data_IF_173399332013
#
_entry.id   IF_173399332013
#
_cell.length_a   1.000
_cell.length_b   1.000
_cell.length_c   1.000
_cell.angle_alpha   90.00
_cell.angle_beta   90.00
_cell.angle_gamma   90.00
#
_symmetry.space_group_name_H-M   'P 1'
#
loop_
_entity.id
_entity.type
_entity.pdbx_description
1 polymer ?
#
# COMPACT_ATOMS: atom_id res chain seq x y z
N UNK A 1 11.89 -26.46 -3.83
CA UNK A 1 10.81 -25.90 -3.30
C UNK A 1 10.28 -25.36 -4.68
N UNK A 2 8.49 -25.45 -3.97
CA UNK A 2 7.03 -25.86 -4.71
C UNK A 2 7.20 -24.45 -6.00
N UNK A 3 6.93 -24.40 -6.83
CA UNK A 3 6.12 -23.23 -7.86
C UNK A 3 5.64 -22.23 -6.71
N UNK A 4 6.15 -21.16 -6.91
CA UNK A 4 5.55 -20.10 -6.29
C UNK A 4 4.27 -20.24 -6.64
N UNK A 5 3.07 -19.97 -5.93
CA UNK A 5 1.82 -20.25 -5.97
C UNK A 5 1.58 -18.77 -6.95
N UNK A 6 1.02 -19.01 -8.27
CA UNK A 6 1.05 -17.73 -9.27
C UNK A 6 -0.17 -16.55 -7.98
N UNK A 7 0.26 -15.61 -8.12
CA UNK A 7 -0.57 -14.30 -8.01
C UNK A 7 -2.45 -14.94 -9.05
N UNK A 8 -3.63 -14.65 -8.01
CA UNK A 8 -4.56 -15.09 -8.90
C UNK A 8 -5.24 -14.20 -10.38
N UNK A 9 -4.63 -13.28 -10.23
CA UNK A 9 -4.85 -12.58 -11.87
C UNK A 9 -3.92 -13.30 -13.02
N UNK A 10 -3.16 -14.53 -12.39
CA UNK A 10 -1.88 -14.84 -13.71
C UNK A 10 -2.49 -16.34 -13.65
N UNK A 11 -2.17 -17.11 -14.85
CA UNK A 11 -1.99 -18.44 -14.95
C UNK A 11 -1.73 -18.69 -16.77
N UNK A 12 -0.66 -20.51 -16.31
CA UNK A 12 -0.10 -20.70 -18.00
C UNK A 12 -1.24 -20.98 -18.45
N UNK A 13 -1.71 -21.17 -19.65
CA UNK A 13 -2.28 -21.77 -21.26
C UNK A 13 -1.06 -21.69 -21.90
N UNK A 14 -1.22 -23.18 -22.61
CA UNK A 14 -0.08 -23.35 -23.27
C UNK A 14 0.96 -23.05 -23.35
N UNK A 15 1.40 -23.09 -22.25
CA UNK A 15 2.74 -22.57 -21.89
C UNK A 15 2.95 -20.89 -21.57
N UNK A 16 2.32 -20.04 -21.89
CA UNK A 16 2.38 -18.96 -21.80
C UNK A 16 1.19 -18.02 -20.92
N UNK A 17 1.91 -17.32 -20.34
CA UNK A 17 1.62 -16.44 -19.31
C UNK A 17 0.83 -15.33 -19.23
N UNK A 18 -0.61 -16.04 -18.89
CA UNK A 18 -1.63 -15.07 -18.88
C UNK A 18 -1.56 -14.17 -17.75
N UNK A 19 -2.63 -13.17 -18.22
CA UNK A 19 -3.07 -12.22 -17.32
C UNK A 19 -4.80 -11.69 -17.92
N UNK A 20 -5.51 -12.29 -16.92
CA UNK A 20 -7.07 -12.32 -17.66
C UNK A 20 -6.92 -13.35 -19.10
N UNK A 21 -7.56 -12.63 -20.14
CA UNK A 21 -7.16 -13.56 -21.09
C UNK A 21 -6.66 -13.08 -22.54
N UNK A 22 -5.44 -12.80 -21.68
CA UNK A 22 -4.45 -12.05 -22.51
C UNK A 22 -3.20 -12.40 -22.22
N UNK A 23 -2.21 -13.09 -23.38
CA UNK A 23 -0.57 -13.24 -22.84
C UNK A 23 -0.18 -12.03 -22.87
N UNK A 24 1.00 -12.32 -21.73
CA UNK A 24 1.17 -11.15 -21.57
C UNK A 24 2.78 -10.73 -22.18
N UNK A 25 2.96 -11.84 -23.23
CA UNK A 25 3.86 -11.83 -24.65
C UNK A 25 2.96 -10.26 -25.49
N UNK A 26 1.77 -10.58 -25.66
CA UNK A 26 1.13 -10.23 -26.90
C UNK A 26 0.57 -8.31 -26.36
N UNK A 27 0.62 -8.39 -25.03
CA UNK A 27 0.57 -6.69 -24.41
C UNK A 27 2.21 -6.09 -24.28
N UNK A 28 3.43 -6.95 -24.17
CA UNK A 28 4.50 -6.47 -23.99
C UNK A 28 4.80 -5.78 -25.58
N UNK A 29 4.31 -6.55 -26.61
CA UNK A 29 4.25 -6.18 -28.15
C UNK A 29 4.28 -4.82 -28.78
N UNK A 30 3.29 -4.49 -27.85
CA UNK A 30 2.35 -3.19 -28.00
C UNK A 30 2.86 -1.90 -26.59
N UNK A 31 4.01 -2.63 -25.61
CA UNK A 31 4.32 -1.75 -24.66
C UNK A 31 6.07 -1.93 -24.72
N UNK A 32 7.08 -0.79 -24.52
CA UNK A 32 8.12 -1.00 -24.39
C UNK A 32 8.65 -1.72 -22.78
N UNK A 33 9.65 -2.52 -22.78
CA UNK A 33 9.53 -2.89 -21.59
C UNK A 33 10.94 -1.46 -20.64
N UNK A 34 11.04 -1.97 -19.06
CA UNK A 34 9.84 -2.70 -18.61
C UNK A 34 8.81 -1.73 -18.22
N UNK A 35 7.64 -1.95 -17.92
CA UNK A 35 6.27 -1.54 -17.77
C UNK A 35 5.73 -1.89 -16.55
N UNK A 36 4.61 -1.76 -15.46
CA UNK A 36 3.90 -2.23 -14.60
C UNK A 36 2.66 -2.35 -15.53
N UNK A 37 2.18 -3.82 -14.97
CA UNK A 37 0.74 -4.26 -15.85
C UNK A 37 -0.16 -4.13 -14.58
N UNK A 38 -1.33 -4.06 -14.28
CA UNK A 38 -2.23 -3.86 -12.95
C UNK A 38 -3.52 -4.57 -14.33
N UNK A 39 -4.06 -5.58 -13.59
CA UNK A 39 -5.43 -5.81 -13.51
C UNK A 39 -6.61 -5.17 -13.02
N UNK A 40 -7.16 -4.57 -13.56
CA UNK A 40 -8.73 -4.23 -13.04
C UNK A 40 -9.55 -4.78 -12.29
N UNK A 41 -9.80 -6.47 -13.14
CA UNK A 41 -10.38 -7.08 -12.61
C UNK A 41 -10.08 -8.10 -11.31
N UNK A 42 -9.18 -8.04 -11.45
CA UNK A 42 -8.26 -8.59 -9.93
C UNK A 42 -8.51 -7.72 -8.39
N UNK A 43 -7.82 -6.60 -8.77
CA UNK A 43 -8.29 -5.25 -8.09
C UNK A 43 -9.84 -5.43 -7.79
N UNK A 44 -11.07 -5.18 -8.62
CA UNK A 44 -12.26 -5.61 -8.44
C UNK A 44 -12.67 -7.08 -6.96
N UNK A 45 -12.27 -7.70 -7.99
CA UNK A 45 -12.51 -8.93 -6.94
C UNK A 45 -11.92 -8.52 -5.35
N UNK A 46 -10.84 -8.61 -5.25
CA UNK A 46 -10.13 -8.00 -4.04
C UNK A 46 -11.07 -7.10 -3.32
N UNK A 47 -10.81 -6.50 -3.68
CA UNK A 47 -12.48 -4.98 -3.27
C UNK A 47 -13.60 -5.60 -2.49
N UNK A 48 -13.80 -6.19 -3.31
CA UNK A 48 -15.00 -7.44 -3.45
C UNK A 48 -15.22 -8.43 -2.15
N UNK A 49 -13.96 -9.32 -1.95
CA UNK A 49 -13.39 -9.77 -0.95
C UNK A 49 -13.62 -9.56 0.18
N UNK A 50 -12.52 -7.90 0.08
CA UNK A 50 -12.56 -7.54 1.31
C UNK A 50 -13.70 -6.58 2.14
N UNK A 51 -14.76 -6.34 0.89
CA UNK A 51 -15.68 -5.81 2.01
C UNK A 51 -17.04 -6.59 1.98
N UNK A 52 -16.85 -7.60 1.49
CA UNK A 52 -17.87 -8.82 1.98
C UNK A 52 -17.09 -9.49 2.97
N UNK A 53 -15.85 -9.44 3.71
CA UNK A 53 -15.70 -10.11 4.41
C UNK A 53 -15.77 -8.94 5.84
N UNK A 54 -16.24 -7.93 5.76
CA UNK A 54 -15.40 -6.69 6.63
C UNK A 54 -17.54 -6.27 6.82
N UNK A 55 -18.29 -6.39 6.20
CA UNK A 55 -20.04 -6.17 5.87
C UNK A 55 -20.59 -6.49 6.99
N UNK A 56 -20.14 -7.51 7.89
CA UNK A 56 -21.41 -8.27 8.92
C UNK A 56 -20.58 -7.55 9.76
N UNK A 57 -19.69 -6.88 10.37
CA UNK A 57 -19.27 -5.67 11.27
C UNK A 57 -19.36 -4.62 11.01
N UNK A 58 -19.66 -3.86 9.81
CA UNK A 58 -20.50 -2.62 9.65
C UNK A 58 -18.85 -1.68 9.04
N UNK A 59 -17.78 -2.13 9.18
CA UNK A 59 -16.58 -1.40 8.88
C UNK A 59 -16.20 -0.43 7.72
N UNK A 60 -16.03 0.55 8.03
CA UNK A 60 -15.54 1.32 6.60
C UNK A 60 -14.18 1.61 6.14
N UNK A 61 -14.21 0.96 4.86
CA UNK A 61 -12.69 0.52 4.33
C UNK A 61 -12.50 1.83 3.28
N UNK A 62 -10.89 2.30 3.79
CA UNK A 62 -10.44 3.61 3.38
C UNK A 62 -9.08 3.36 2.68
N UNK A 63 -9.38 3.12 1.09
CA UNK A 63 -7.91 2.65 0.44
C UNK A 63 -6.45 3.74 1.02
N UNK A 64 -5.32 2.69 1.30
CA UNK A 64 -4.08 3.59 1.80
C UNK A 64 -3.36 3.84 0.42
N UNK A 65 -3.87 4.85 0.36
CA UNK A 65 -3.57 5.83 -1.25
C UNK A 65 -2.00 5.67 -1.65
N UNK A 66 -1.17 6.27 -0.37
CA UNK A 66 0.44 5.27 -0.20
C UNK A 66 0.37 4.20 -1.00
N UNK A 67 -0.42 3.08 -1.11
CA UNK A 67 0.24 1.68 -1.73
C UNK A 67 0.06 1.77 -3.27
N UNK A 68 -0.59 2.42 -3.59
CA UNK A 68 -0.90 3.31 -5.41
C UNK A 68 -1.43 4.11 -5.64
N UNK A 69 -0.64 4.74 -6.06
CA UNK A 69 -1.74 6.39 -5.86
C UNK A 69 -1.94 6.80 -7.55
N UNK A 70 -1.64 5.81 -8.47
CA UNK A 70 -2.36 6.00 -9.71
C UNK A 70 -3.43 6.83 -9.93
N UNK A 71 -4.20 7.50 -10.67
CA UNK A 71 -5.72 7.89 -10.42
C UNK A 71 -6.48 6.77 -11.35
N UNK A 72 -6.70 6.14 -12.43
CA UNK A 72 -7.21 4.92 -12.55
C UNK A 72 -7.63 3.55 -11.54
N UNK A 73 -6.79 3.36 -10.71
CA UNK A 73 -6.54 2.85 -9.42
C UNK A 73 -7.27 3.61 -8.50
N UNK A 74 -6.87 4.66 -8.13
CA UNK A 74 -8.44 5.83 -6.91
C UNK A 74 -9.61 5.07 -7.68
N UNK A 75 -9.67 5.61 -8.99
CA UNK A 75 -11.02 5.60 -9.78
C UNK A 75 -11.76 3.88 -9.69
N UNK A 76 -11.21 3.23 -9.71
CA UNK A 76 -11.68 1.33 -9.06
C UNK A 76 -11.92 1.63 -7.51
N UNK A 77 -11.22 2.16 -6.72
CA UNK A 77 -11.39 1.78 -5.46
C UNK A 77 -12.97 3.39 -4.98
N UNK A 78 -12.64 4.36 -5.53
CA UNK A 78 -14.03 5.09 -5.38
C UNK A 78 -15.46 4.53 -5.50
N UNK A 79 -15.20 4.27 -7.26
CA UNK A 79 -16.58 3.45 -7.59
C UNK A 79 -17.12 2.63 -6.91
N UNK A 80 -16.19 1.21 -5.95
CA UNK A 80 -16.43 0.46 -5.25
C UNK A 80 -16.80 0.98 -3.82
N UNK A 81 -17.08 2.39 -3.48
CA UNK A 81 -17.71 2.87 -2.65
C UNK A 81 -16.37 3.11 -1.07
N UNK A 82 -15.10 2.70 -1.65
CA UNK A 82 -14.20 2.82 -0.75
C UNK A 82 -13.67 4.60 -0.13
N UNK A 83 -13.07 4.63 0.99
CA UNK A 83 -12.62 5.85 1.17
C UNK A 83 -11.22 6.26 0.57
N UNK A 84 -10.29 6.65 1.15
CA UNK A 84 -9.20 7.58 0.99
C UNK A 84 -8.49 7.13 2.32
N UNK A 85 -7.66 6.73 2.68
CA UNK A 85 -6.13 7.30 3.85
C UNK A 85 -5.04 7.92 3.09
N UNK A 86 -4.97 9.15 3.12
CA UNK A 86 -4.22 9.66 2.63
C UNK A 86 -3.06 10.64 3.50
N UNK A 87 -1.59 10.36 3.00
CA UNK A 87 -0.42 11.06 4.06
C UNK A 87 0.24 12.65 3.86
N UNK A 88 -0.51 13.23 2.50
CA UNK A 88 -0.06 14.54 2.11
C UNK A 88 -1.46 15.05 1.21
N UNK A 89 -1.05 16.54 1.39
CA UNK A 89 -1.81 17.24 0.07
C UNK A 89 -1.49 16.75 -1.27
N UNK A 90 -0.71 16.17 -1.89
CA UNK A 90 -0.84 15.63 -2.94
C UNK A 90 -1.38 14.62 -3.02
N UNK A 91 -1.72 13.91 -2.19
CA UNK A 91 -2.65 12.21 -2.44
C UNK A 91 -3.73 12.94 -2.25
N UNK A 92 -4.15 13.79 -1.32
CA UNK A 92 -5.65 14.43 -1.64
C UNK A 92 -6.32 15.27 -2.54
N UNK A 93 -4.93 15.75 -3.48
CA UNK A 93 -5.08 16.59 -5.01
C UNK A 93 -5.58 15.35 -6.14
N UNK A 94 -4.62 13.72 -5.84
CA UNK A 94 -5.01 12.46 -6.42
C UNK A 94 -6.38 12.43 -6.40
N UNK A 95 -6.57 11.87 -5.07
CA UNK A 95 -8.11 11.75 -4.77
C UNK A 95 -9.27 12.31 -5.50
N UNK A 96 -8.89 13.58 -5.30
CA UNK A 96 -10.14 14.68 -5.68
C UNK A 96 -10.51 14.40 -7.08
N UNK A 97 -9.02 14.12 -7.61
CA UNK A 97 -9.34 14.36 -9.25
C UNK A 97 -9.56 12.73 -9.55
N UNK A 98 -9.82 12.01 -9.08
CA UNK A 98 -10.45 10.47 -8.97
C UNK A 98 -11.81 10.64 -8.31
N UNK A 99 -12.26 11.85 -8.53
CA UNK A 99 -13.64 11.78 -8.04
C UNK A 99 -14.01 10.93 -6.16
N UNK A 100 -13.57 10.62 -5.55
CA UNK A 100 -13.29 10.16 -4.06
C UNK A 100 -14.16 11.33 -3.20
N UNK A 101 -15.34 11.33 -3.00
CA UNK A 101 -15.79 12.56 -1.84
C UNK A 101 -14.57 12.44 -0.80
N UNK A 102 -14.72 13.91 -0.63
CA UNK A 102 -13.62 14.45 0.59
C UNK A 102 -13.98 14.19 2.05
N UNK A 103 -15.53 14.17 1.93
CA UNK A 103 -15.94 13.76 3.26
C UNK A 103 -15.50 12.19 3.67
N UNK A 104 -15.13 10.96 2.77
CA UNK A 104 -14.90 10.09 2.41
C UNK A 104 -12.90 9.36 3.23
N UNK A 105 -12.51 10.73 2.74
CA UNK A 105 -11.02 11.11 3.77
C UNK A 105 -10.53 10.45 4.68
N UNK A 106 -9.37 9.96 4.83
CA UNK A 106 -9.02 10.26 6.46
C UNK A 106 -7.45 10.73 5.67
N UNK A 107 -7.13 11.87 6.65
CA UNK A 107 -5.40 12.62 6.72
C UNK A 107 -5.19 12.00 7.60
N UNK A 108 -4.20 10.71 7.47
CA UNK A 108 -2.65 10.65 8.36
C UNK A 108 -1.61 11.48 7.92
N UNK A 109 -0.58 11.33 9.33
CA UNK A 109 0.92 11.14 8.82
C UNK A 109 1.53 12.18 9.52
N UNK A 110 2.52 12.43 10.51
CA UNK A 110 3.06 12.32 11.08
C UNK A 110 3.86 13.94 11.44
N UNK A 111 3.52 14.74 10.20
CA UNK A 111 3.98 15.87 9.99
C UNK A 111 3.00 16.75 8.84
N UNK A 112 2.05 16.53 9.22
CA UNK A 112 1.25 17.34 7.82
C UNK A 112 1.62 19.09 7.92
N UNK A 113 1.68 19.74 7.07
CA UNK A 113 2.12 21.06 7.42
C UNK A 113 1.06 21.72 6.82
N UNK A 114 0.84 23.22 7.33
CA UNK A 114 0.29 23.96 7.47
C UNK A 114 -1.06 24.10 5.89
N UNK A 115 0.06 24.07 4.87
CA UNK A 115 -0.50 24.19 3.81
C UNK A 115 -1.39 23.44 3.73
N UNK A 116 -0.97 22.46 3.49
CA UNK A 116 -1.87 20.72 3.95
C UNK A 116 -2.83 20.30 4.64
N UNK A 117 -2.64 21.21 6.15
CA UNK A 117 -4.05 20.90 6.84
C UNK A 117 -5.05 22.35 6.25
N UNK A 118 -4.31 23.43 6.10
CA UNK A 118 -5.31 24.29 5.19
C UNK A 118 -6.97 23.57 3.98
N UNK A 119 -5.20 23.07 3.37
CA UNK A 119 -5.76 22.23 1.64
C UNK A 119 -7.01 21.51 2.30
N UNK A 120 -6.89 20.24 3.59
CA UNK A 120 -8.03 19.81 3.60
C UNK A 120 -8.89 19.87 4.38
N UNK A 121 -8.93 20.88 4.90
CA UNK A 121 -10.03 21.91 5.48
C UNK A 121 -10.62 21.82 4.66
N UNK A 122 -10.37 23.15 3.71
CA UNK A 122 -10.90 23.76 2.86
C UNK A 122 -11.85 22.71 1.98
N UNK A 123 -11.12 21.70 1.80
CA UNK A 123 -11.31 20.25 0.91
C UNK A 123 -12.75 19.95 1.43
N UNK A 124 -12.86 19.87 2.77
CA UNK A 124 -14.04 19.07 3.66
C UNK A 124 -13.49 17.67 3.67
N UNK A 125 -12.33 17.60 4.19
CA UNK A 125 -12.02 16.32 4.53
C UNK A 125 -12.55 15.17 5.90
N UNK A 126 -12.80 14.16 5.94
CA UNK A 126 -14.26 13.69 6.74
C UNK A 126 -12.96 13.23 7.87
N UNK A 127 -12.19 12.98 8.18
CA UNK A 127 -11.40 12.76 9.40
C UNK A 127 -9.35 13.09 9.47
N UNK A 128 -9.06 14.08 10.23
CA UNK A 128 -7.71 14.13 10.70
C UNK A 128 -7.32 13.12 11.90
N UNK A 129 -6.31 12.11 11.03
CA UNK A 129 -5.70 11.42 12.10
C UNK A 129 -4.54 11.85 12.86
N UNK A 130 -4.62 12.62 14.42
CA UNK A 130 -3.73 13.22 14.59
C UNK A 130 -2.58 12.93 15.53
N UNK A 131 -0.96 12.90 15.15
CA UNK A 131 -0.44 12.27 16.01
C UNK A 131 0.53 13.23 16.72
N UNK A 132 0.08 14.21 17.21
CA UNK A 132 0.75 15.30 18.26
C UNK A 132 -0.26 16.35 18.82
N UNK A 133 0.54 17.00 20.17
CA UNK A 133 -0.15 17.98 20.53
C UNK A 133 -0.52 19.28 19.91
N UNK A 134 0.96 19.28 19.02
CA UNK A 134 1.19 20.46 18.40
C UNK A 134 0.76 20.48 17.03
N UNK A 135 0.33 19.40 16.64
CA UNK A 135 -0.66 18.88 15.30
C UNK A 135 -2.12 19.43 15.89
N UNK A 136 -3.11 18.81 16.66
CA UNK A 136 -4.34 19.35 17.27
C UNK A 136 -4.06 20.66 17.49
N UNK A 137 -3.10 21.21 18.24
CA UNK A 137 -3.36 23.08 18.39
C UNK A 137 -3.43 23.83 17.00
N UNK A 138 -2.25 23.09 16.01
CA UNK A 138 -2.31 23.99 14.02
C UNK A 138 -3.93 23.50 13.95
N UNK A 139 -4.60 22.14 14.10
CA UNK A 139 -5.84 22.05 13.47
C UNK A 139 -6.80 23.46 14.07
N UNK A 140 -6.75 23.51 15.35
CA UNK A 140 -7.88 24.11 16.02
C UNK A 140 -7.22 25.65 15.78
N UNK A 141 -6.64 26.17 15.43
CA UNK A 141 -5.90 27.37 15.06
C UNK A 141 -6.38 27.68 13.46
N UNK A 142 -6.18 26.91 12.67
CA UNK A 142 -6.84 26.89 10.79
C UNK A 142 -8.38 26.93 10.82
N UNK A 143 -8.93 25.81 11.89
CA UNK A 143 -10.57 25.73 11.54
C UNK A 143 -10.94 27.02 12.49
N UNK A 144 -10.38 27.57 13.24
CA UNK A 144 -11.12 29.02 13.96
C UNK A 144 -10.79 29.75 13.01
N UNK A 145 -9.84 30.22 12.16
CA UNK A 145 -9.15 30.82 11.09
C UNK A 145 -10.21 30.73 10.00
N UNK A 146 -11.20 29.38 9.44
CA UNK A 146 -11.63 29.26 8.49
C UNK A 146 -13.20 29.15 8.93
N UNK A 147 -13.53 28.97 10.50
CA UNK A 147 -14.82 29.06 10.82
C UNK A 147 -15.64 27.60 10.34
N UNK A 148 -14.67 26.45 10.13
CA UNK A 148 -15.05 25.14 10.16
C UNK A 148 -14.79 24.01 11.08
N UNK A 149 -16.01 23.31 11.21
CA UNK A 149 -16.01 22.10 12.17
C UNK A 149 -14.94 20.87 11.32
N UNK A 150 -14.42 20.28 12.19
CA UNK A 150 -13.60 19.26 11.23
C UNK A 150 -13.71 18.00 12.31
N UNK A 151 -13.68 16.38 12.15
CA UNK A 151 -13.75 15.47 12.99
C UNK A 151 -11.67 14.77 13.15
N UNK A 152 -11.78 14.46 14.11
CA UNK A 152 -10.48 14.23 14.46
C UNK A 152 -10.47 13.39 15.75
N UNK A 153 -9.56 12.05 15.05
CA UNK A 153 -9.02 11.41 16.12
C UNK A 153 -7.66 11.14 16.45
N UNK A 154 -7.02 10.85 17.65
CA UNK A 154 -5.67 10.85 17.87
C UNK A 154 -5.48 9.52 17.67
N UNK A 155 -4.14 9.44 16.63
CA UNK A 155 -3.52 8.11 16.44
C UNK A 155 -2.73 7.67 17.70
N UNK A 156 -2.65 6.87 18.56
CA UNK A 156 -1.84 6.18 19.09
C UNK A 156 -1.05 5.04 18.94
N UNK A 157 -0.38 4.42 20.36
CA UNK A 157 0.68 3.43 19.54
C UNK A 157 0.64 2.48 21.08
N UNK A 158 -0.10 1.23 20.23
CA UNK A 158 -1.07 -0.14 21.34
C UNK A 158 0.71 -0.40 22.12
N UNK A 159 1.65 -0.31 21.54
CA UNK A 159 2.80 -0.89 22.59
C UNK A 159 3.04 -2.15 21.85
N UNK A 160 2.29 -2.67 20.93
CA UNK A 160 2.69 -3.91 20.57
C UNK A 160 3.26 -4.33 19.92
N UNK A 161 4.62 -5.59 19.71
CA UNK A 161 5.22 -6.02 18.46
C UNK A 161 4.90 -6.82 17.53
N UNK A 162 4.49 -6.17 15.93
CA UNK A 162 3.79 -6.89 15.07
C UNK A 162 4.75 -7.75 14.47
N UNK A 163 5.95 -7.98 15.23
CA UNK A 163 7.34 -9.59 14.42
C UNK A 163 7.44 -8.80 13.12
N UNK A 164 7.13 -7.72 12.27
CA UNK A 164 8.02 -6.96 10.95
C UNK A 164 8.77 -6.43 11.06
N UNK A 165 9.68 -6.37 9.77
CA UNK A 165 10.51 -5.74 9.49
C UNK A 165 11.27 -4.67 10.63
N UNK A 166 12.22 -4.72 11.04
CA UNK A 166 12.46 -2.77 12.10
C UNK A 166 12.25 -2.27 11.07
N UNK A 167 12.61 -1.82 9.87
CA UNK A 167 12.47 -0.39 9.26
C UNK A 167 10.74 -0.12 8.92
N UNK A 168 9.87 -1.43 9.25
CA UNK A 168 8.44 -0.89 8.64
C UNK A 168 7.56 -1.11 10.18
N UNK A 169 8.11 -1.48 11.55
CA UNK A 169 7.55 -1.54 12.33
C UNK A 169 6.94 -0.12 12.74
N UNK A 170 5.62 0.13 13.34
CA UNK A 170 5.39 1.72 13.39
C UNK A 170 4.82 1.44 15.42
N UNK A 171 4.77 0.16 15.58
CA UNK A 171 4.17 0.09 16.52
C UNK A 171 5.02 -0.31 18.03
N UNK A 172 6.31 -0.12 17.94
CA UNK A 172 7.46 -0.28 18.65
C UNK A 172 7.24 1.36 19.81
N UNK A 173 7.47 1.29 21.43
CA UNK A 173 7.99 2.56 22.03
C UNK A 173 9.17 3.01 21.43
N UNK A 174 8.93 4.65 21.60
CA UNK A 174 10.03 5.51 20.84
C UNK A 174 10.08 5.55 19.67
N UNK A 175 9.23 5.29 18.33
CA UNK A 175 9.04 5.34 17.12
C UNK A 175 8.65 6.89 16.74
N UNK A 176 8.07 7.63 16.06
CA UNK A 176 7.87 8.99 15.88
C UNK A 176 6.16 9.18 15.65
N UNK A 177 5.48 7.79 15.28
CA UNK A 177 4.48 7.74 15.33
C UNK A 177 3.18 8.09 16.67
N UNK A 178 2.34 8.51 16.69
CA UNK A 178 1.39 8.03 17.69
C UNK A 178 1.60 8.43 18.85
N UNK A 179 0.77 8.91 19.75
CA UNK A 179 0.20 9.69 20.84
C UNK A 179 1.25 8.37 22.48
N UNK A 180 1.82 8.81 23.39
CA UNK A 180 1.28 7.58 24.18
C UNK A 180 -0.03 8.13 25.26
N UNK A 181 -0.39 6.20 25.29
CA UNK A 181 -1.81 6.29 25.97
C UNK A 181 -1.87 7.57 27.41
N UNK A 182 -0.78 7.60 28.24
CA UNK A 182 -0.72 8.77 29.21
C UNK A 182 -1.06 10.12 29.20
N UNK A 183 -0.87 10.32 27.95
CA UNK A 183 -1.76 11.81 26.81
C UNK A 183 -3.05 11.80 26.79
N UNK A 184 -3.48 10.97 26.55
CA UNK A 184 -5.05 10.74 26.07
C UNK A 184 -6.28 11.50 26.73
N UNK A 185 -6.28 11.27 28.46
CA UNK A 185 -7.11 11.91 29.11
C UNK A 185 -6.66 13.71 29.12
N UNK A 186 -5.52 13.85 28.99
CA UNK A 186 -4.81 15.89 28.58
C UNK A 186 -5.39 16.32 27.82
N UNK A 187 -4.89 15.30 26.35
CA UNK A 187 -5.53 15.93 24.87
C UNK A 187 -6.89 15.62 25.28
N UNK A 188 -7.57 14.80 25.40
CA UNK A 188 -9.10 15.20 25.19
C UNK A 188 -9.99 16.08 25.94
N UNK A 189 -9.40 16.23 27.51
CA UNK A 189 -9.74 17.16 28.16
C UNK A 189 -9.53 18.98 27.46
N UNK A 190 -8.12 18.98 26.53
CA UNK A 190 -7.67 20.15 26.35
C UNK A 190 -8.17 20.40 24.80
N UNK A 191 -8.87 19.24 23.85
CA UNK A 191 -9.96 19.38 23.02
C UNK A 191 -11.25 19.82 23.19
N UNK A 192 -11.62 19.74 24.55
CA UNK A 192 -13.18 19.81 24.59
C UNK A 192 -13.10 21.68 24.77
N UNK A 193 -11.59 22.63 24.96
CA UNK A 193 -11.62 23.81 24.23
C UNK A 193 -11.53 24.42 23.25
N UNK A 194 -11.92 23.48 22.05
CA UNK A 194 -11.50 23.83 20.81
C UNK A 194 -12.95 23.74 19.84
N UNK A 195 -13.76 24.55 19.76
CA UNK A 195 -14.67 24.83 19.51
C UNK A 195 -15.24 23.81 17.79
N UNK A 196 -14.01 24.42 17.34
CA UNK A 196 -13.80 24.12 15.52
C UNK A 196 -13.37 22.16 15.74
N UNK A 197 -13.04 21.51 16.54
CA UNK A 197 -12.18 20.42 16.49
C UNK A 197 -13.22 19.31 17.42
N UNK A 198 -13.84 18.44 16.62
CA UNK A 198 -14.62 17.49 17.01
C UNK A 198 -13.61 16.06 17.51
N UNK A 199 -13.03 16.17 18.33
CA UNK A 199 -12.20 14.72 18.97
C UNK A 199 -12.72 13.84 19.10
N UNK A 200 -13.15 12.47 18.68
CA UNK A 200 -13.73 12.31 19.01
C UNK A 200 -13.36 10.03 18.81
N UNK A 201 -12.32 10.38 18.90
CA UNK A 201 -11.88 8.79 18.76
C UNK A 201 -10.51 8.27 18.32
N UNK A 202 -10.06 7.43 18.41
CA UNK A 202 -8.41 6.69 18.32
C UNK A 202 -8.34 5.88 17.44
N UNK A 203 -7.18 6.10 16.58
CA UNK A 203 -6.67 5.80 15.27
C UNK A 203 -5.24 4.69 15.69
N UNK A 204 -5.38 3.63 15.25
CA UNK A 204 -3.65 2.83 15.31
C UNK A 204 -3.33 2.40 14.05
N UNK A 205 -1.61 2.45 14.38
CA UNK A 205 -1.53 1.43 12.99
C UNK A 205 0.02 1.10 13.23
N UNK A 206 0.09 -0.61 13.49
CA UNK A 206 0.60 -1.47 14.18
C UNK A 206 1.51 -2.14 13.18
N UNK A 207 1.96 -1.79 11.70
CA UNK A 207 2.69 -1.73 11.12
C UNK A 207 2.19 -2.45 9.51
N UNK A 208 3.05 -3.03 8.73
CA UNK A 208 3.02 -3.69 7.80
C UNK A 208 3.16 -4.88 7.09
N UNK A 209 2.56 -5.53 6.33
CA UNK A 209 2.97 -7.18 6.22
C UNK A 209 2.92 -7.89 7.65
N UNK A 210 1.68 -7.75 8.24
CA UNK A 210 1.32 -8.74 9.14
C UNK A 210 0.70 -9.74 8.51
N UNK A 211 0.92 -11.16 8.64
CA UNK A 211 0.10 -12.45 8.28
C UNK A 211 0.01 -12.82 9.25
N UNK A 212 -0.14 -12.55 10.76
CA UNK A 212 -0.80 -13.44 12.13
C UNK A 212 -1.73 -12.43 12.67
N UNK A 213 -2.76 -12.89 13.19
CA UNK A 213 -3.85 -12.40 13.99
C UNK A 213 -3.55 -12.01 15.24
N UNK A 214 -2.73 -12.66 15.71
CA UNK A 214 -2.05 -12.08 17.54
C UNK A 214 -1.77 -10.72 17.37
N UNK A 215 -1.04 -9.98 16.95
CA UNK A 215 -0.88 -8.56 16.88
C UNK A 215 -2.21 -7.88 16.72
N UNK A 216 -3.11 -8.12 15.73
CA UNK A 216 -4.23 -7.15 15.64
C UNK A 216 -5.10 -7.44 17.06
N UNK A 217 -5.21 -8.86 17.39
CA UNK A 217 -5.59 -9.17 18.68
C UNK A 217 -5.72 -8.32 19.67
N UNK A 218 -4.20 -7.96 20.14
CA UNK A 218 -3.82 -7.55 21.29
C UNK A 218 -3.69 -5.84 21.13
N UNK A 219 -3.93 -5.31 19.91
CA UNK A 219 -3.99 -3.96 19.36
C UNK A 219 -5.20 -3.45 19.54
N UNK A 220 -6.37 -4.28 18.91
CA UNK A 220 -8.14 -4.37 19.28
C UNK A 220 -8.41 -4.40 20.89
N UNK A 221 -8.37 -5.25 21.53
CA UNK A 221 -8.22 -5.28 22.84
C UNK A 221 -7.98 -4.27 23.68
N UNK A 222 -6.44 -3.70 23.26
CA UNK A 222 -6.09 -2.46 23.67
C UNK A 222 -6.54 -1.02 23.64
N UNK A 223 -7.37 -1.10 22.35
CA UNK A 223 -8.28 0.66 21.86
C UNK A 223 -9.58 0.43 22.25
N UNK A 224 -10.20 -1.18 23.10
CA UNK A 224 -11.75 -1.32 23.19
C UNK A 224 -11.17 -0.60 24.81
N UNK A 225 -10.20 -0.77 25.21
CA UNK A 225 -9.92 -1.08 26.85
C UNK A 225 -9.28 1.01 27.05
N UNK A 226 -8.98 1.36 26.17
CA UNK A 226 -8.62 2.77 25.80
C UNK A 226 -10.04 3.53 25.96
N UNK A 227 -11.04 3.10 24.83
CA UNK A 227 -12.41 3.81 24.54
C UNK A 227 -12.79 3.89 25.87
N UNK A 228 -13.07 2.64 26.61
CA UNK A 228 -13.81 2.18 27.87
C UNK A 228 -13.70 3.12 28.80
N UNK A 229 -12.30 3.68 28.94
CA UNK A 229 -12.31 4.21 29.97
C UNK A 229 -12.19 5.71 29.58
N UNK A 230 -11.70 6.41 28.49
CA UNK A 230 -12.33 7.79 27.72
C UNK A 230 -13.52 8.02 28.29
N UNK A 231 -14.77 7.19 28.12
CA UNK A 231 -15.88 6.84 28.10
C UNK A 231 -16.38 7.42 29.64
N UNK A 232 -15.77 6.42 30.56
CA UNK A 232 -15.76 6.56 31.73
C UNK A 232 -15.40 8.02 32.64
N UNK A 233 -14.66 8.36 31.94
CA UNK A 233 -13.81 9.89 32.00
C UNK A 233 -15.41 10.90 31.72
N UNK A 234 -16.02 10.40 30.52
CA UNK A 234 -16.85 11.80 29.81
C UNK A 234 -16.77 12.09 28.93
N UNK A 235 -15.99 11.32 28.17
CA UNK A 235 -15.50 11.80 26.95
C UNK A 235 -16.19 10.86 25.59
N UNK A 236 -17.25 11.65 24.66
CA UNK A 236 -17.88 11.00 23.41
C UNK A 236 -16.67 10.49 22.61
N UNK A 237 -16.66 9.09 22.07
CA UNK A 237 -15.98 8.41 21.55
C UNK A 237 -16.71 7.93 20.72
N UNK A 238 -16.76 7.50 19.47
CA UNK A 238 -17.65 7.29 18.55
C UNK A 238 -17.50 6.51 17.24
N UNK A 239 -15.58 6.44 17.02
CA UNK A 239 -14.80 6.44 16.20
C UNK A 239 -13.78 5.26 16.70
N UNK A 240 -13.80 4.37 15.74
CA UNK A 240 -11.91 3.66 16.36
C UNK A 240 -11.48 3.45 14.55
N UNK A 241 -10.34 3.79 14.43
CA UNK A 241 -9.75 3.12 13.04
C UNK A 241 -8.56 2.57 13.29
N UNK A 242 -8.73 1.16 12.84
CA UNK A 242 -7.69 0.24 13.23
C UNK A 242 -6.47 0.15 11.91
N UNK A 243 -6.77 1.19 11.19
CA UNK A 243 -5.31 1.22 10.23
C UNK A 243 -5.55 -0.20 9.61
N UNK A 244 -4.49 0.00 8.44
CA UNK A 244 -4.15 -0.91 7.67
C UNK A 244 -2.90 -2.36 8.17
N UNK A 245 -2.42 -2.73 7.36
CA UNK A 245 -0.88 -3.49 7.64
C UNK A 245 -0.81 -5.15 6.60
N UNK A 246 -2.47 -5.32 6.87
CA UNK A 246 -2.76 -6.64 6.26
C UNK A 246 -1.51 -7.12 5.26
N UNK A 247 -1.45 -8.23 5.66
CA UNK A 247 0.05 -9.20 5.23
C UNK A 247 -0.90 -9.99 3.93
N UNK A 248 -0.36 -9.87 2.87
CA UNK A 248 -0.80 -10.76 1.49
C UNK A 248 0.80 -11.88 1.28
N UNK A 249 0.89 -12.81 0.69
CA UNK A 249 1.55 -14.14 0.55
C UNK A 249 2.83 -13.37 -1.05
N UNK A 250 3.96 -12.92 -0.43
CA UNK A 250 5.35 -13.06 -1.41
C UNK A 250 5.65 -13.86 -1.74
N UNK A 251 5.59 -15.42 -2.27
CA UNK A 251 5.69 -16.78 -2.57
C UNK A 251 6.14 -17.37 -1.21
N UNK A 252 5.82 -17.08 0.23
CA UNK A 252 6.44 -17.79 1.22
C UNK A 252 5.00 -18.75 2.34
N UNK A 253 3.61 -18.67 1.40
CA UNK A 253 2.44 -18.96 1.63
C UNK A 253 1.91 -18.74 2.78
N UNK A 254 2.28 -17.52 3.29
CA UNK A 254 1.95 -16.91 4.46
C UNK A 254 1.04 -15.51 4.08
N UNK A 255 0.24 -15.20 4.76
CA UNK A 255 -1.16 -13.95 4.21
C UNK A 255 -2.05 -13.83 5.61
N UNK A 256 -2.56 -12.73 5.65
CA UNK A 256 -3.79 -12.23 6.70
C UNK A 256 -4.66 -12.39 6.29
N UNK A 257 -6.14 -13.66 6.60
CA UNK A 257 -7.33 -13.57 5.92
C UNK A 257 -8.69 -12.28 6.55
N UNK A 258 -9.15 -11.60 5.84
CA UNK A 258 -9.69 -10.02 5.72
C UNK A 258 -11.04 -11.13 6.80
N UNK A 259 -11.63 -12.43 6.76
CA UNK A 259 -12.64 -13.05 7.48
C UNK A 259 -12.13 -13.41 8.66
N UNK A 260 -10.74 -13.73 8.65
CA UNK A 260 -10.16 -13.67 10.23
C UNK A 260 -10.52 -12.62 10.99
N UNK A 261 -9.38 -11.51 9.93
CA UNK A 261 -9.53 -9.81 10.88
C UNK A 261 -11.30 -9.63 11.05
N UNK A 262 -12.20 -9.62 10.31
CA UNK A 262 -13.63 -9.56 10.86
C UNK A 262 -14.05 -10.26 11.69
N UNK A 263 -13.66 -11.56 11.98
CA UNK A 263 -14.63 -12.25 13.10
C UNK A 263 -13.54 -11.47 14.47
N UNK A 264 -12.46 -11.29 14.55
CA UNK A 264 -11.33 -10.22 15.42
C UNK A 264 -12.10 -9.02 15.55
N UNK A 265 -12.61 -8.63 14.80
CA UNK A 265 -13.03 -7.26 14.78
C UNK A 265 -14.56 -7.49 15.98
N UNK A 266 -15.68 -8.50 15.37
CA UNK A 266 -16.97 -8.73 16.04
C UNK A 266 -16.41 -8.88 17.46
N UNK A 267 -15.94 -9.96 17.54
CA UNK A 267 -15.39 -10.88 18.86
C UNK A 267 -14.94 -9.78 19.67
N UNK A 268 -13.86 -8.66 19.61
CA UNK A 268 -13.09 -8.24 20.27
C UNK A 268 -14.06 -6.60 20.55
N UNK A 269 -14.77 -5.95 19.55
CA UNK A 269 -15.45 -4.89 19.65
C UNK A 269 -16.60 -5.00 19.54
N UNK A 270 -17.70 -6.30 19.59
CA UNK A 270 -19.09 -6.39 19.94
C UNK A 270 -19.74 -5.72 21.12
N UNK A 271 -20.68 -5.51 21.04
CA UNK A 271 -21.53 -4.50 21.97
C UNK A 271 -21.16 -2.64 22.14
N UNK A 272 -19.98 -2.75 21.56
CA UNK A 272 -19.45 -1.32 21.63
C UNK A 272 -20.56 -0.50 20.77
N UNK A 273 -21.08 0.37 20.70
CA UNK A 273 -21.73 1.35 20.01
C UNK A 273 -20.28 2.14 19.15
N UNK A 274 -19.95 1.94 18.14
CA UNK A 274 -18.70 2.50 17.85
C UNK A 274 -18.36 2.35 15.97
N UNK A 275 -18.15 3.27 15.70
CA UNK A 275 -17.82 3.41 14.07
C UNK A 275 -16.46 2.89 13.73
N UNK A 276 -16.42 1.72 12.99
CA UNK A 276 -15.11 1.10 13.02
C UNK A 276 -14.39 1.34 11.44
N UNK A 277 -13.21 1.73 11.39
CA UNK A 277 -12.56 2.10 9.97
C UNK A 277 -11.04 1.34 9.86
N UNK A 278 -11.45 0.95 8.84
CA UNK A 278 -9.55 0.48 8.14
C UNK A 278 -9.09 0.72 6.80
N UNK A 279 -8.24 0.70 6.77
CA UNK A 279 -7.01 1.53 6.25
C UNK A 279 -6.35 0.45 5.02
N UNK A 280 -6.52 -0.47 4.57
CA UNK A 280 -5.85 -1.36 3.77
C UNK A 280 -5.10 -0.80 2.55
N UNK A 281 -4.51 -1.39 2.13
CA UNK A 281 -3.80 -0.26 0.69
C UNK A 281 -2.91 -2.05 0.05
N UNK A 282 -1.68 -2.57 1.09
CA UNK A 282 -1.23 -3.59 0.37
C UNK A 282 -2.29 -5.06 -0.02
N UNK A 283 -3.10 -5.00 0.93
CA UNK A 283 -3.80 -6.54 1.04
C UNK A 283 -4.61 -6.09 -0.53
N UNK A 284 -4.82 -5.21 -1.24
CA UNK A 284 -6.02 -4.94 -2.00
C UNK A 284 -5.45 -4.75 -3.54
N UNK A 285 -4.07 -4.47 -3.60
CA UNK A 285 -3.32 -4.00 -4.81
C UNK A 285 -2.45 -5.24 -5.12
N UNK A 286 -1.51 -5.30 -3.97
CA UNK A 286 -0.27 -5.84 -4.75
C UNK A 286 -0.36 -7.25 -5.53
N UNK A 287 -0.66 -8.31 -5.38
CA UNK A 287 -1.07 -9.09 -6.15
C UNK A 287 -1.96 -9.03 -7.50
N UNK A 288 -2.11 -7.71 -7.77
CA UNK A 288 -3.20 -7.56 -8.85
C UNK A 288 -1.97 -6.70 -10.15
N UNK A 289 -0.88 -6.69 -9.52
CA UNK A 289 0.10 -6.06 -10.34
C UNK A 289 1.68 -6.84 -10.04
N UNK A 290 1.87 -6.66 -11.84
CA UNK A 290 3.30 -7.12 -11.69
C UNK A 290 4.02 -6.15 -13.04
N UNK A 291 5.15 -6.34 -12.55
CA UNK A 291 6.34 -5.96 -13.39
C UNK A 291 6.90 -6.53 -14.68
N UNK A 292 6.43 -6.39 -15.81
CA UNK A 292 7.31 -6.66 -16.89
C UNK A 292 8.10 -6.51 -17.36
N UNK A 293 9.30 -7.04 -17.73
CA UNK A 293 10.97 -6.76 -17.88
C UNK A 293 10.92 -7.75 -19.20
N UNK A 294 12.52 -7.32 -19.35
CA UNK A 294 13.17 -8.39 -20.44
C UNK A 294 14.46 -8.56 -20.40
N UNK A 295 14.78 -9.76 -20.55
CA UNK A 295 16.11 -10.00 -20.39
C UNK A 295 17.23 -9.58 -21.11
N UNK A 296 18.25 -9.15 -20.55
CA UNK A 296 19.30 -8.01 -21.31
C UNK A 296 20.39 -8.49 -21.65
N UNK A 297 20.62 -9.94 -21.15
CA UNK A 297 21.79 -10.45 -20.49
C UNK A 297 21.73 -11.49 -19.74
N UNK A 298 22.56 -12.97 -20.32
CA UNK A 298 23.19 -13.68 -19.25
C UNK A 298 24.52 -13.92 -18.92
N UNK A 299 25.50 -13.95 -17.62
CA UNK A 299 26.37 -14.03 -17.83
C UNK A 299 26.89 -15.14 -16.88
N UNK A 300 27.92 -16.13 -17.25
CA UNK A 300 27.91 -17.03 -16.42
C UNK A 300 29.39 -16.31 -15.57
N UNK A 301 29.57 -16.24 -14.64
CA UNK A 301 29.95 -15.99 -13.35
C UNK A 301 30.69 -17.13 -12.04
N UNK A 302 31.67 -17.27 -11.12
CA UNK A 302 31.97 -17.57 -10.34
C UNK A 302 31.97 -16.62 -9.13
N UNK A 303 31.31 -17.01 -7.81
CA UNK A 303 30.34 -18.25 -7.74
C UNK A 303 28.90 -18.35 -8.00
N UNK A 304 28.00 -17.52 -8.87
CA UNK A 304 27.20 -17.26 -9.41
C UNK A 304 27.23 -16.87 -10.83
N UNK A 305 25.99 -17.69 -11.63
CA UNK A 305 25.48 -16.90 -12.65
C UNK A 305 24.37 -15.63 -12.36
N UNK A 306 24.23 -14.46 -13.72
CA UNK A 306 24.03 -13.31 -13.32
C UNK A 306 22.74 -13.51 -14.78
N UNK A 307 21.72 -12.89 -14.31
CA UNK A 307 20.57 -12.41 -15.40
C UNK A 307 20.08 -11.33 -15.08
N UNK A 308 20.74 -10.36 -16.10
CA UNK A 308 20.47 -9.12 -16.36
C UNK A 308 19.26 -8.51 -16.80
N UNK A 309 18.01 -7.78 -16.20
CA UNK A 309 17.20 -7.34 -16.70
C UNK A 309 17.22 -6.02 -16.75
N UNK A 310 16.13 -5.55 -17.80
CA UNK A 310 15.53 -4.15 -18.19
C UNK A 310 15.33 -3.20 -17.27
N UNK A 311 14.70 -4.01 -15.96
CA UNK A 311 14.43 -3.14 -14.95
C UNK A 311 15.09 -3.24 -14.01
N UNK A 312 15.19 -2.05 -13.20
CA UNK A 312 16.30 -1.59 -12.03
C UNK A 312 15.58 -1.64 -10.79
N UNK A 313 16.18 -1.38 -10.24
CA UNK A 313 16.23 -0.50 -8.39
C UNK A 313 15.44 0.75 -8.44
N UNK A 314 15.61 1.61 -9.65
CA UNK A 314 14.74 2.16 -10.06
C UNK A 314 13.66 2.33 -10.18
N UNK A 315 13.22 1.42 -10.83
CA UNK A 315 11.23 0.61 -11.24
C UNK A 315 10.95 0.75 -9.72
N UNK A 316 11.37 -0.72 -9.44
CA UNK A 316 11.14 -1.41 -8.42
C UNK A 316 12.38 -1.39 -6.86
N UNK A 317 12.19 -0.45 -6.31
CA UNK A 317 13.39 -0.54 -5.27
C UNK A 317 13.31 -1.26 -3.93
N UNK A 318 11.95 -2.11 -3.56
CA UNK A 318 11.80 -2.87 -2.66
C UNK A 318 12.70 -4.06 -2.15
N UNK A 319 13.29 -4.37 -3.38
CA UNK A 319 14.64 -5.78 -2.88
C UNK A 319 15.74 -4.79 -2.35
N UNK A 320 15.90 -3.67 -2.83
CA UNK A 320 17.12 -2.81 -2.33
C UNK A 320 16.81 -2.68 -1.08
N UNK A 321 15.81 -1.82 -0.93
CA UNK A 321 15.31 -1.24 0.25
C UNK A 321 15.01 -1.74 1.65
N UNK A 322 13.75 -2.89 1.43
CA UNK A 322 13.36 -3.91 1.67
C UNK A 322 13.80 -4.68 2.35
N UNK A 323 14.89 -5.75 1.20
CA UNK A 323 15.17 -6.95 1.72
C UNK A 323 14.05 -8.05 1.12
N UNK A 324 12.84 -6.69 0.58
CA UNK A 324 11.79 -8.08 -0.18
C UNK A 324 12.02 -8.59 -0.84
N UNK A 325 11.21 -10.11 -1.10
CA UNK A 325 11.18 -10.85 -2.18
C UNK A 325 10.07 -10.73 -2.91
N UNK A 326 10.41 -10.31 -4.53
CA UNK A 326 9.57 -10.60 -5.39
C UNK A 326 9.71 -11.98 -6.25
N UNK A 327 8.62 -12.70 -6.72
CA UNK A 327 8.76 -13.87 -7.28
C UNK A 327 8.63 -13.24 -8.84
N UNK A 328 10.45 -13.85 -9.43
CA UNK A 328 10.40 -13.86 -11.08
C UNK A 328 9.70 -15.14 -11.72
N UNK A 329 9.01 -14.73 -12.72
CA UNK A 329 8.26 -15.79 -13.60
C UNK A 329 8.51 -15.83 -15.21
N UNK A 330 8.82 -16.80 -15.80
CA UNK A 330 9.02 -15.92 -17.31
C UNK A 330 7.66 -16.33 -17.79
N UNK A 331 7.44 -15.34 -18.71
CA UNK A 331 6.50 -14.81 -19.72
C UNK A 331 6.07 -16.27 -20.43
N UNK A 332 7.06 -17.19 -20.96
CA UNK A 332 6.79 -18.52 -21.51
C UNK A 332 7.73 -19.70 -20.43
N UNK A 333 6.97 -20.86 -20.44
CA UNK A 333 7.66 -21.80 -19.80
C UNK A 333 8.08 -22.39 -20.99
N UNK A 334 9.51 -23.10 -20.77
CA UNK A 334 10.27 -24.24 -21.47
C UNK A 334 10.73 -25.22 -20.53
N UNK A 335 10.39 -26.55 -21.13
CA UNK A 335 10.62 -27.69 -20.15
C UNK A 335 11.99 -28.06 -20.87
N UNK A 336 12.53 -27.47 -21.59
CA UNK A 336 14.26 -27.59 -21.86
C UNK A 336 15.40 -26.90 -21.46
N UNK A 337 14.90 -25.85 -20.36
CA UNK A 337 15.67 -25.48 -20.23
C UNK A 337 16.42 -25.43 -18.66
N UNK A 338 17.71 -26.04 -18.06
CA UNK A 338 17.77 -26.44 -17.27
C UNK A 338 17.56 -25.55 -16.16
N UNK A 339 17.11 -25.78 -14.73
CA UNK A 339 17.33 -24.76 -13.63
C UNK A 339 18.23 -24.47 -12.86
N UNK A 340 18.97 -23.64 -12.80
CA UNK A 340 20.23 -23.18 -12.33
C UNK A 340 19.94 -22.06 -10.74
N UNK A 341 20.83 -21.87 -9.88
CA UNK A 341 20.50 -21.33 -8.66
C UNK A 341 21.47 -20.04 -9.24
N UNK A 342 20.89 -18.68 -9.61
CA UNK A 342 21.38 -17.39 -10.04
C UNK A 342 20.52 -16.30 -9.60
N UNK A 343 21.49 -15.25 -9.71
CA UNK A 343 21.44 -13.49 -9.20
C UNK A 343 20.22 -12.95 -10.35
N UNK A 344 19.34 -12.28 -9.62
CA UNK A 344 18.57 -11.59 -10.55
C UNK A 344 18.74 -10.19 -10.43
N UNK A 345 19.33 -9.21 -11.77
CA UNK A 345 19.87 -7.99 -11.10
C UNK A 345 19.13 -6.76 -12.23
N UNK A 346 19.60 -5.63 -12.19
CA UNK A 346 19.13 -4.86 -12.79
C UNK A 346 20.28 -3.81 -13.65
N UNK A 347 19.88 -2.98 -14.37
CA UNK A 347 21.31 -2.28 -15.30
C UNK A 347 21.77 -1.32 -14.27
N UNK A 348 21.42 -1.06 -12.63
CA UNK A 348 21.98 0.68 -12.26
C UNK A 348 22.92 0.11 -11.48
N UNK A 349 24.12 1.38 -11.79
CA UNK A 349 25.35 0.81 -11.34
C UNK A 349 25.62 1.02 -9.88
N UNK A 350 25.11 -0.30 -9.64
CA UNK A 350 24.80 -0.16 -7.30
C UNK A 350 24.82 -1.28 -7.48
N UNK A 351 25.63 -2.06 -6.25
CA UNK A 351 25.56 -3.21 -6.06
C UNK A 351 24.32 -3.77 -5.46
N UNK A 352 23.42 -2.51 -4.88
CA UNK A 352 22.57 -2.83 -4.48
C UNK A 352 21.01 -3.01 -5.33
N UNK A 353 21.22 -2.91 -6.91
CA UNK A 353 20.65 -3.80 -8.02
C UNK A 353 20.72 -4.80 -8.22
N UNK A 354 19.24 -5.65 -6.91
CA UNK A 354 19.37 -7.14 -7.11
C UNK A 354 17.96 -7.40 -6.45
N UNK A 355 17.17 -8.07 -7.48
CA UNK A 355 15.83 -8.08 -7.03
C UNK A 355 15.71 -10.10 -6.35
N UNK A 356 16.77 -10.76 -6.52
CA UNK A 356 16.84 -11.68 -5.87
C UNK A 356 18.18 -12.41 -6.18
N UNK A 357 18.86 -13.04 -4.88
CA UNK A 357 20.02 -13.77 -5.07
C UNK A 357 19.60 -15.19 -4.78
N UNK A 358 20.43 -16.01 -4.91
CA UNK A 358 20.31 -17.78 -4.93
C UNK A 358 19.05 -18.11 -5.08
N UNK A 359 18.39 -17.28 -6.24
CA UNK A 359 16.80 -17.79 -7.14
C UNK A 359 16.77 -19.49 -8.00
N UNK A 360 16.76 -19.88 -7.84
CA UNK A 360 16.20 -20.83 -9.03
C UNK A 360 15.12 -20.82 -10.03
N UNK A 361 15.42 -20.97 -11.23
CA UNK A 361 14.77 -20.69 -12.06
C UNK A 361 15.33 -21.57 -13.40
N UNK A 362 14.78 -21.71 -14.55
CA UNK A 362 15.08 -21.68 -16.04
C UNK A 362 15.77 -21.11 -16.36
N UNK A 363 17.01 -21.29 -16.95
CA UNK A 363 18.58 -20.55 -16.96
C UNK A 363 17.57 -19.49 -18.34
N UNK A 364 17.27 -18.54 -18.20
CA UNK A 364 16.64 -17.63 -19.29
C UNK A 364 17.58 -17.17 -20.39
N UNK A 365 17.47 -16.74 -21.48
CA UNK A 365 17.74 -16.08 -22.67
C UNK A 365 17.79 -14.69 -22.71
N UNK A 366 18.63 -14.18 -23.60
CA UNK A 366 18.65 -12.84 -24.20
C UNK A 366 17.47 -12.67 -24.73
N UNK A 367 16.49 -11.72 -24.70
CA UNK A 367 15.60 -11.60 -25.13
C UNK A 367 14.13 -12.18 -24.43
N UNK A 368 14.16 -12.78 -23.63
CA UNK A 368 13.20 -13.41 -22.96
C UNK A 368 12.54 -12.79 -21.95
N UNK A 369 10.74 -12.23 -21.96
CA UNK A 369 10.76 -11.46 -21.53
C UNK A 369 10.10 -12.64 -19.50
N UNK A 370 10.26 -11.78 -18.65
CA UNK A 370 10.01 -12.01 -17.51
C UNK A 370 9.16 -11.24 -16.84
N UNK A 371 8.31 -11.59 -14.98
CA UNK A 371 7.53 -11.01 -14.66
C UNK A 371 7.91 -10.89 -13.59
N UNK A 372 8.33 -9.70 -12.30
CA UNK A 372 8.34 -9.84 -10.96
C UNK A 372 6.77 -9.40 -10.46
N UNK A 373 6.52 -10.31 -9.93
CA UNK A 373 4.99 -10.64 -9.45
C UNK A 373 5.22 -9.58 -8.16
N UNK A 374 3.79 -9.65 -7.76
CA UNK A 374 3.41 -9.22 -6.25
C UNK A 374 3.83 -6.94 -6.59
N UNK A 375 3.49 -6.77 -7.44
CA UNK A 375 4.33 -5.57 -7.75
C UNK A 375 3.23 -4.09 -7.75
N UNK A 376 2.08 -4.58 -7.16
CA UNK A 376 0.87 -3.76 -7.16
C UNK A 376 1.05 -3.01 -6.13
N UNK A 377 1.90 -3.24 -5.24
CA UNK A 377 2.04 -2.13 -3.82
C UNK A 377 3.05 -1.53 -3.76
N UNK A 378 3.29 -0.38 -3.36
CA UNK A 378 4.57 0.53 -3.03
C UNK A 378 5.70 -0.21 -3.78
N UNK A 379 5.51 -0.41 -5.13
CA UNK A 379 6.67 -0.43 -6.28
C UNK A 379 6.48 0.92 -7.04
N UNK A 380 5.55 0.71 -8.20
CA UNK A 380 5.78 2.22 -9.04
C UNK A 380 4.99 3.88 -8.39
N UNK A 381 4.90 4.08 -7.17
CA UNK A 381 5.06 4.86 -6.13
C UNK A 381 6.39 5.00 -5.69
N UNK A 382 7.16 4.16 -5.86
CA UNK A 382 8.92 4.46 -5.22
C UNK A 382 9.51 4.51 -6.62
N UNK A 383 9.30 4.48 -7.96
CA UNK A 383 10.12 4.61 -8.90
C UNK A 383 10.53 5.63 -8.61
N UNK A 384 12.38 5.83 -9.50
CA UNK A 384 12.93 7.36 -9.71
C UNK A 384 13.50 7.22 -10.93
N UNK A 385 13.93 8.21 -11.41
CA UNK A 385 14.84 8.16 -12.75
C UNK A 385 16.20 8.45 -12.16
N UNK A 386 16.37 7.51 -11.41
CA UNK A 386 18.42 7.12 -10.80
C UNK A 386 18.68 6.88 -12.03
N UNK A 387 19.99 7.00 -12.42
CA UNK A 387 20.63 7.02 -13.51
C UNK A 387 19.76 7.57 -15.22
N UNK A 388 19.69 8.32 -14.89
CA UNK A 388 18.71 9.25 -15.84
C UNK A 388 18.05 8.44 -16.94
N UNK A 389 17.21 7.11 -16.16
CA UNK A 389 16.56 6.28 -16.61
C UNK A 389 15.24 6.67 -16.89
N UNK A 390 14.32 6.91 -17.68
CA UNK A 390 13.37 6.97 -18.33
C UNK A 390 12.17 6.54 -16.55
N UNK A 391 11.34 7.61 -16.26
CA UNK A 391 10.38 7.00 -15.15
C UNK A 391 9.56 5.95 -15.62
N UNK A 392 8.92 4.37 -15.28
CA UNK A 392 8.82 3.27 -15.81
C UNK A 392 7.03 3.78 -16.42
N UNK A 393 6.21 3.06 -17.39
CA UNK A 393 5.05 3.22 -17.37
C UNK A 393 4.24 2.52 -16.63
N UNK A 394 3.25 2.82 -16.14
CA UNK A 394 1.59 2.09 -16.13
C UNK A 394 0.84 1.76 -17.15
N UNK A 395 0.73 0.27 -16.79
CA UNK A 395 -0.38 -0.26 -17.93
C UNK A 395 -1.49 -0.57 -16.74
N UNK A 396 -2.94 -0.71 -17.69
CA UNK A 396 -4.13 -1.58 -16.97
C UNK A 396 -5.03 -2.40 -17.86
N UNK A 397 -5.14 -3.64 -17.10
CA UNK A 397 -5.86 -4.80 -18.34
C UNK A 397 -7.24 -4.82 -17.46
N UNK A 398 -8.25 -4.20 -18.38
CA UNK A 398 -9.36 -4.45 -18.10
C UNK A 398 -10.39 -5.55 -19.19
N UNK A 399 -10.80 -6.82 -18.65
CA UNK A 399 -11.20 -7.67 -19.63
C UNK A 399 -9.81 -8.01 -20.86
N UNK A 400 -10.23 -7.32 -21.97
CA UNK A 400 -9.36 -7.36 -23.08
C UNK A 400 -8.77 -6.35 -23.64
N UNK A 401 -9.70 -4.98 -22.69
CA UNK A 401 -8.83 -3.31 -22.85
C UNK A 401 -7.21 -3.35 -22.17
N UNK A 402 -6.63 -3.09 -23.24
CA UNK A 402 -5.66 -2.55 -22.25
C UNK A 402 -5.25 -1.23 -22.59
N UNK A 403 -4.72 -0.39 -21.57
CA UNK A 403 -4.75 0.93 -21.56
C UNK A 403 -3.33 1.90 -20.44
N UNK A 404 -2.56 2.61 -21.44
CA UNK A 404 -1.46 3.31 -20.62
C UNK A 404 -2.36 4.16 -19.67
N UNK A 405 -2.28 3.81 -18.11
CA UNK A 405 -3.07 4.61 -17.22
C UNK A 405 -1.49 5.75 -16.42
N UNK A 406 -0.27 5.59 -16.74
CA UNK A 406 0.60 6.38 -16.89
C UNK A 406 1.81 6.25 -18.33
N UNK A 407 1.95 7.36 -18.51
CA UNK A 407 3.03 7.29 -19.65
C UNK A 407 4.21 7.30 -18.86
N UNK A 408 5.22 6.99 -19.98
CA UNK A 408 6.56 6.47 -18.97
C UNK A 408 7.19 7.96 -19.04
N UNK A 409 8.01 8.46 -18.31
CA UNK A 409 8.59 9.96 -17.95
C UNK A 409 9.81 9.96 -18.75
N UNK A 410 9.59 10.32 -20.49
CA UNK A 410 10.92 10.09 -20.92
C UNK A 410 12.06 11.27 -20.71
N UNK A 411 12.90 10.73 -21.63
CA UNK A 411 14.54 11.61 -20.58
C UNK A 411 14.23 13.17 -21.50
N UNK A 412 13.63 13.40 -22.65
CA UNK A 412 13.29 14.46 -22.56
C UNK A 412 12.38 14.89 -22.08
N UNK A 413 11.34 14.94 -21.45
CA UNK A 413 10.92 15.27 -20.49
C UNK A 413 10.87 15.50 -19.35
N UNK A 414 11.83 14.89 -18.93
CA UNK A 414 12.60 15.00 -17.52
C UNK A 414 13.84 16.18 -18.33
N UNK A 415 14.99 16.42 -18.95
CA UNK A 415 15.26 18.00 -19.10
C UNK A 415 14.98 19.18 -19.54
N UNK A 416 13.37 19.08 -19.77
CA UNK A 416 12.51 19.99 -20.06
C UNK A 416 12.07 20.68 -18.65
N UNK A 417 12.68 20.33 -17.48
CA UNK A 417 12.54 20.77 -16.08
C UNK A 417 13.87 21.86 -15.99
N UNK A 418 14.36 21.41 -16.22
CA UNK A 418 16.34 22.16 -16.54
C UNK A 418 16.23 23.07 -17.42
N UNK A 419 15.97 22.63 -18.56
CA UNK A 419 15.85 23.90 -19.74
C UNK A 419 14.93 24.86 -19.51
#
# INVERSE_FOLDING_TARGET
MGAASLPSCLSYQDNRLMMGELSIKAIAEQQATPFYLYSADAIRQRIHDCLSAFSPVGVAVHFAVKSNSNLSVLRLMGSAGLGADIVSGGELTRVLKAGIDPGQVIFSGVAKTDAELRQAVEAGVGQFNVESAEELFRIDRITGQLGVQVNAVLRVNPEVDAGTHDHITTGKKGNKFGIAFQRLSELFCMAGEMPQVNLRGLAMHIGSQIVSIEPYRESVLRMRQWTEQLRAEGYLLDTLDLGGGIGVDYGDGRSLCFVEYANLINEALGGLDISIQLEPGRSLVAAAGVLVTTVVATKQAEPRNFVMLDAGMNDLIRPALYQATHPLIPVLLSNQRLEEPLDVVGPICESTDCFLKDYTLPLPEEGDLMVLTMTGAYSAVLSSTYNSRPLVAEVMLEHTNIRVIRKAWTLEEQLRLEE
#
